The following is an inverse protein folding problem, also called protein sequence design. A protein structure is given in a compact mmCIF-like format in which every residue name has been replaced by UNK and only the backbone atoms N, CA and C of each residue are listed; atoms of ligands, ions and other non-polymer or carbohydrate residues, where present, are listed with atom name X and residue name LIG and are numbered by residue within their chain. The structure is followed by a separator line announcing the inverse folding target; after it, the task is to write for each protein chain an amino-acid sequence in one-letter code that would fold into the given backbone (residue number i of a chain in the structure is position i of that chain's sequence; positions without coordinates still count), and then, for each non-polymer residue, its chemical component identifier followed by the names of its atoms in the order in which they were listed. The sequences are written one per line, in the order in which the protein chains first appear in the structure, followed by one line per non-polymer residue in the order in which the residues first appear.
data_IF_380081561170
#
_entry.id   IF_380081561170
#
_cell.length_a   1.000
_cell.length_b   1.000
_cell.length_c   1.000
_cell.angle_alpha   90.00
_cell.angle_beta   90.00
_cell.angle_gamma   90.00
#
_symmetry.space_group_name_H-M   'P 1'
#
loop_
_entity.id
_entity.type
_entity.pdbx_description
1 polymer ?
#
# COMPACT_ATOMS: atom_id res chain seq x y z
N UNK A 1 -33.45 -16.87 59.40
CA UNK A 1 -32.73 -16.51 58.14
C UNK A 1 -32.38 -14.94 57.82
N UNK A 2 -31.15 -15.07 57.52
CA UNK A 2 -30.36 -14.24 56.98
C UNK A 2 -29.05 -14.65 56.91
N UNK A 3 -28.74 -15.24 55.02
CA UNK A 3 -27.33 -15.38 54.89
C UNK A 3 -26.55 -14.34 54.11
N UNK A 4 -25.39 -14.14 54.83
CA UNK A 4 -24.63 -13.17 54.35
C UNK A 4 -23.83 -14.41 53.52
N UNK A 5 -23.87 -13.52 52.23
CA UNK A 5 -22.75 -14.10 50.98
C UNK A 5 -21.69 -13.05 50.66
N UNK A 6 -20.71 -14.10 50.79
CA UNK A 6 -19.61 -12.80 50.81
C UNK A 6 -18.70 -12.89 49.68
N UNK A 7 -18.78 -12.01 48.91
CA UNK A 7 -18.23 -11.92 47.30
C UNK A 7 -17.50 -11.73 47.30
N UNK A 8 -15.85 -12.80 47.05
CA UNK A 8 -14.50 -12.96 46.24
C UNK A 8 -14.24 -11.64 45.88
N UNK A 9 -13.21 -10.50 45.65
CA UNK A 9 -13.03 -9.55 44.51
C UNK A 9 -11.72 -10.44 44.18
N UNK A 10 -11.74 -10.67 43.18
CA UNK A 10 -10.22 -11.48 42.20
C UNK A 10 -9.41 -10.21 41.42
N UNK A 11 -8.44 -9.71 42.10
CA UNK A 11 -7.46 -8.84 41.58
C UNK A 11 -6.87 -9.09 40.30
N UNK A 12 -7.25 -8.46 39.67
CA UNK A 12 -5.98 -9.09 38.00
C UNK A 12 -5.10 -8.07 38.32
N UNK A 13 -4.06 -8.72 38.44
CA UNK A 13 -2.50 -8.20 38.09
C UNK A 13 -2.27 -7.79 36.31
N UNK A 14 -2.33 -6.43 36.25
CA UNK A 14 -1.70 -6.28 34.80
C UNK A 14 -0.15 -6.04 35.17
N UNK A 15 0.44 -7.35 34.27
CA UNK A 15 1.65 -6.91 33.84
C UNK A 15 2.04 -5.91 32.64
N UNK A 16 2.42 -4.82 33.18
CA UNK A 16 2.93 -4.10 31.83
C UNK A 16 4.56 -4.78 31.50
N UNK A 17 4.44 -4.93 30.07
CA UNK A 17 5.26 -5.81 29.26
C UNK A 17 6.18 -4.27 28.88
N UNK A 18 7.34 -4.00 29.85
CA UNK A 18 8.65 -3.00 29.22
C UNK A 18 8.85 -3.57 28.10
N UNK A 19 8.49 -2.94 26.99
CA UNK A 19 9.62 -2.84 25.54
C UNK A 19 10.83 -2.33 25.81
N UNK A 20 11.50 -3.44 25.86
CA UNK A 20 13.33 -2.97 26.08
C UNK A 20 13.95 -2.53 24.39
N UNK A 21 14.13 -0.68 24.51
CA UNK A 21 14.62 -0.57 22.96
C UNK A 21 16.24 -1.36 22.99
N UNK A 22 16.30 -1.60 22.10
CA UNK A 22 17.31 -2.38 21.82
C UNK A 22 18.46 -1.13 21.62
N UNK A 23 19.48 -0.63 21.95
CA UNK A 23 20.66 0.24 21.64
C UNK A 23 21.09 0.29 20.21
N UNK A 24 20.41 0.95 19.09
CA UNK A 24 21.61 1.56 17.95
C UNK A 24 22.72 0.87 18.11
N UNK A 25 23.44 0.46 17.03
CA UNK A 25 24.67 0.47 16.84
C UNK A 25 25.12 1.09 15.99
N UNK A 26 25.93 2.14 16.46
CA UNK A 26 26.63 3.57 15.78
C UNK A 26 27.23 2.96 14.57
N UNK A 27 26.55 3.68 13.64
CA UNK A 27 27.12 3.50 12.15
C UNK A 27 28.64 3.44 11.71
N UNK A 28 29.48 2.10 11.31
CA UNK A 28 30.33 2.02 10.92
C UNK A 28 31.03 3.58 9.58
N UNK A 29 31.77 4.53 10.04
CA UNK A 29 32.23 5.18 9.17
C UNK A 29 33.46 4.77 8.31
N UNK A 30 33.12 4.82 7.30
CA UNK A 30 34.39 4.25 6.45
C UNK A 30 34.97 5.57 6.10
N UNK A 31 36.51 5.92 5.48
CA UNK A 31 37.07 6.96 5.44
C UNK A 31 37.69 6.21 4.70
N UNK A 32 38.46 7.00 3.15
CA UNK A 32 39.06 7.01 1.97
C UNK A 32 40.00 7.81 1.91
N UNK A 33 41.33 7.80 0.78
CA UNK A 33 41.81 9.08 0.21
C UNK A 33 41.77 8.69 -1.48
N UNK A 34 41.33 9.51 -2.30
CA UNK A 34 41.35 9.84 -3.08
C UNK A 34 42.50 10.69 -3.98
N UNK A 35 43.06 9.98 -5.12
CA UNK A 35 43.97 10.84 -5.77
C UNK A 35 43.11 11.77 -6.83
N UNK A 36 43.56 13.19 -6.45
CA UNK A 36 42.50 13.98 -7.23
C UNK A 36 42.62 13.57 -9.18
N UNK A 37 44.19 13.84 -9.25
CA UNK A 37 44.42 13.65 -10.77
C UNK A 37 43.91 12.33 -11.58
N UNK A 38 43.92 11.36 -10.98
CA UNK A 38 43.24 9.72 -11.53
C UNK A 38 41.76 9.23 -10.76
N UNK A 39 41.16 9.39 -9.63
CA UNK A 39 40.65 8.78 -9.09
C UNK A 39 40.68 7.59 -8.25
N UNK A 40 42.18 7.05 -7.82
CA UNK A 40 42.70 5.97 -7.29
C UNK A 40 42.67 6.34 -5.59
N UNK A 41 41.82 5.32 -5.39
CA UNK A 41 41.12 5.52 -4.07
C UNK A 41 41.49 4.43 -2.97
N UNK A 42 42.54 4.82 -1.80
CA UNK A 42 42.17 4.27 -1.08
C UNK A 42 41.88 4.19 0.40
N UNK A 43 41.51 3.24 0.91
CA UNK A 43 40.89 3.43 2.15
C UNK A 43 41.52 3.46 3.59
N UNK A 44 41.20 4.51 4.39
CA UNK A 44 42.08 4.30 5.60
C UNK A 44 41.41 3.26 6.51
N UNK A 45 42.22 2.26 6.88
CA UNK A 45 42.34 1.42 7.70
C UNK A 45 42.77 1.32 8.67
N UNK A 46 42.50 1.94 10.09
CA UNK A 46 43.25 1.91 11.13
C UNK A 46 43.82 3.76 11.63
N UNK A 47 44.95 4.13 12.16
CA UNK A 47 44.94 5.01 13.20
C UNK A 47 45.73 6.18 12.11
N UNK A 48 45.68 6.12 11.02
CA UNK A 48 46.26 6.70 9.78
C UNK A 48 44.90 8.19 9.74
N UNK A 49 45.44 8.90 9.98
CA UNK A 49 44.39 10.38 9.93
C UNK A 49 44.36 10.92 8.59
N UNK A 50 45.92 11.31 8.02
CA UNK A 50 45.78 11.51 7.02
C UNK A 50 46.65 11.53 5.62
N UNK A 51 45.33 11.86 4.64
CA UNK A 51 45.90 11.69 3.24
C UNK A 51 47.22 12.09 2.59
N UNK A 52 47.89 11.62 2.08
CA UNK A 52 49.24 12.37 0.87
C UNK A 52 49.08 13.40 0.16
N UNK A 53 50.22 14.17 0.28
CA UNK A 53 49.66 15.82 -0.58
C UNK A 53 49.12 15.00 -2.38
N UNK A 54 48.02 15.81 -2.93
CA UNK A 54 47.85 15.44 -3.55
C UNK A 54 46.34 14.76 -3.54
N UNK A 55 45.97 14.01 -2.73
CA UNK A 55 44.92 13.09 -2.83
C UNK A 55 43.79 14.16 -1.63
N UNK A 56 42.74 13.96 -2.12
CA UNK A 56 41.34 14.63 -1.38
C UNK A 56 40.70 13.41 0.06
N UNK A 57 40.37 13.85 0.99
CA UNK A 57 39.85 12.83 2.03
C UNK A 57 38.14 12.63 1.81
N UNK A 58 37.30 11.11 1.46
CA UNK A 58 36.08 11.15 1.56
C UNK A 58 36.23 10.25 2.76
N UNK A 59 34.89 10.64 3.47
CA UNK A 59 34.17 9.84 4.51
C UNK A 59 32.46 9.44 4.06
N UNK A 60 31.87 8.04 4.32
CA UNK A 60 30.86 7.56 3.74
C UNK A 60 30.28 6.59 5.30
N UNK A 61 29.14 6.62 5.40
CA UNK A 61 28.44 5.64 6.07
C UNK A 61 27.67 4.65 5.15
N UNK A 62 28.12 3.06 5.57
CA UNK A 62 27.48 2.87 4.69
C UNK A 62 25.72 2.30 5.38
N UNK A 63 25.01 2.64 4.98
CA UNK A 63 23.52 3.04 5.08
C UNK A 63 23.05 1.26 6.32
N UNK A 64 22.87 1.63 6.99
CA UNK A 64 22.01 0.29 8.29
C UNK A 64 21.20 -0.62 7.30
N UNK A 65 21.35 -1.37 7.65
CA UNK A 65 20.25 -2.45 7.01
C UNK A 65 18.98 -1.53 7.40
N UNK A 66 18.03 -1.89 5.92
CA UNK A 66 16.41 -1.27 6.04
C UNK A 66 16.23 -1.66 7.67
N UNK A 67 15.41 -0.91 8.23
CA UNK A 67 14.47 -1.75 9.71
C UNK A 67 13.88 -2.24 9.08
N UNK A 68 13.57 -3.77 10.00
CA UNK A 68 12.17 -4.25 9.63
C UNK A 68 11.20 -3.67 9.45
N UNK A 69 10.02 -4.24 8.38
CA UNK A 69 8.54 -3.79 7.94
C UNK A 69 7.99 -3.59 9.86
N UNK A 70 7.53 -2.16 10.19
CA UNK A 70 7.10 -2.00 11.69
C UNK A 70 6.05 -2.77 11.52
N UNK A 71 5.59 -3.09 12.75
CA UNK A 71 4.77 -4.74 12.93
C UNK A 71 3.12 -3.77 12.64
N UNK A 72 2.27 -4.48 12.07
CA UNK A 72 1.26 -4.42 11.07
C UNK A 72 0.55 -3.42 12.35
N UNK A 73 -0.28 -2.71 12.86
CA UNK A 73 -1.00 -2.11 13.43
C UNK A 73 -1.90 -2.97 13.90
N UNK A 74 -2.34 -2.97 15.24
CA UNK A 74 -3.65 -4.19 15.48
C UNK A 74 -4.94 -4.01 14.56
N UNK A 75 -5.65 -5.30 13.62
CA UNK A 75 -6.28 -5.20 13.64
C UNK A 75 -7.78 -5.03 14.05
N UNK A 76 -8.29 -4.07 13.15
CA UNK A 76 -9.98 -3.72 14.16
C UNK A 76 -10.19 -4.79 14.41
N UNK A 77 -11.73 -4.92 15.23
CA UNK A 77 -12.07 -5.86 15.80
C UNK A 77 -13.20 -6.79 14.26
N UNK A 78 -12.92 -7.88 14.27
CA UNK A 78 -13.39 -8.83 12.92
C UNK A 78 -14.72 -8.45 12.44
N UNK A 79 -15.08 -8.11 11.91
CA UNK A 79 -16.36 -8.17 11.63
C UNK A 79 -17.34 -9.32 11.77
N UNK A 80 -18.58 -10.04 12.07
CA UNK A 80 -19.04 -11.05 11.92
C UNK A 80 -19.00 -12.14 10.80
N UNK A 81 -18.52 -11.39 9.37
CA UNK A 81 -17.89 -12.49 8.35
C UNK A 81 -16.51 -13.22 8.60
N UNK A 82 -15.21 -12.40 9.33
CA UNK A 82 -14.16 -12.65 10.14
C UNK A 82 -12.73 -12.03 8.98
N UNK A 83 -11.82 -12.82 9.05
CA UNK A 83 -10.85 -11.79 8.90
C UNK A 83 -9.92 -13.03 8.04
N UNK A 84 -9.37 -12.12 6.75
CA UNK A 84 -8.38 -12.38 6.04
C UNK A 84 -7.16 -12.91 6.33
N UNK A 85 -6.39 -13.80 6.45
CA UNK A 85 -5.31 -14.21 6.39
C UNK A 85 -4.19 -14.75 5.08
N UNK A 86 -2.90 -14.94 4.91
CA UNK A 86 -2.34 -15.11 3.89
C UNK A 86 -1.70 -16.41 4.43
N UNK A 87 -1.15 -17.29 3.30
CA UNK A 87 -0.66 -18.52 3.27
C UNK A 87 -0.05 -18.54 4.60
N UNK A 88 0.58 -18.15 5.17
CA UNK A 88 1.84 -17.81 6.51
C UNK A 88 0.77 -17.79 7.50
N UNK A 89 -0.33 -17.41 7.61
CA UNK A 89 -1.04 -16.37 8.43
C UNK A 89 -1.05 -15.30 9.47
N UNK A 90 -0.35 -14.40 8.17
CA UNK A 90 -0.21 -13.05 8.05
C UNK A 90 -1.65 -12.51 8.16
N UNK A 91 -1.68 -11.30 8.96
CA UNK A 91 -3.03 -10.81 8.45
C UNK A 91 -3.07 -10.12 7.18
N UNK A 92 -4.07 -10.24 6.05
CA UNK A 92 -4.51 -9.25 5.18
C UNK A 92 -5.68 -8.01 5.32
N UNK A 93 -6.29 -8.51 6.11
CA UNK A 93 -7.75 -7.97 6.46
C UNK A 93 -8.85 -7.89 6.82
N UNK A 94 -9.86 -7.16 7.29
CA UNK A 94 -11.60 -7.68 7.81
C UNK A 94 -11.68 -8.10 6.42
N UNK A 95 -12.79 -8.91 6.64
CA UNK A 95 -13.33 -9.56 5.09
C UNK A 95 -14.95 -8.92 4.75
N UNK A 96 -15.10 -8.15 3.85
CA UNK A 96 -16.38 -7.80 3.95
C UNK A 96 -17.51 -8.32 2.94
N UNK A 97 -16.63 -9.45 2.05
CA UNK A 97 -17.29 -10.15 1.03
C UNK A 97 -16.72 -11.13 0.76
N UNK A 98 -17.03 -12.42 0.26
CA UNK A 98 -16.33 -13.53 -0.38
C UNK A 98 -17.49 -13.98 -2.04
N UNK A 99 -16.62 -13.91 -2.73
CA UNK A 99 -17.28 -14.13 -4.56
C UNK A 99 -16.24 -14.87 -5.34
N UNK A 100 -17.27 -15.23 -6.38
CA UNK A 100 -16.07 -16.07 -7.32
C UNK A 100 -16.38 -15.38 -8.27
N UNK A 101 -15.12 -15.51 -8.84
CA UNK A 101 -15.00 -15.27 -10.54
C UNK A 101 -14.41 -16.08 -11.33
N UNK A 102 -15.35 -16.98 -12.20
CA UNK A 102 -15.30 -18.29 -12.30
C UNK A 102 -14.69 -19.46 -11.47
N UNK A 103 -13.49 -19.76 -11.63
CA UNK A 103 -13.25 -20.70 -10.43
C UNK A 103 -12.39 -20.66 -9.53
N UNK A 104 -12.23 -18.88 -9.73
CA UNK A 104 -11.20 -17.77 -8.54
C UNK A 104 -11.59 -17.37 -7.51
N UNK A 105 -11.88 -17.62 -6.09
CA UNK A 105 -12.74 -17.00 -5.32
C UNK A 105 -12.12 -15.19 -5.45
N UNK A 106 -12.73 -14.75 -4.98
CA UNK A 106 -12.61 -12.98 -4.90
C UNK A 106 -13.07 -12.86 -3.37
N UNK A 107 -12.02 -12.20 -2.56
CA UNK A 107 -12.11 -11.18 -1.52
C UNK A 107 -12.25 -10.08 -1.37
N UNK A 108 -13.10 -9.40 -1.05
CA UNK A 108 -13.71 -7.68 -0.82
C UNK A 108 -12.65 -7.55 0.62
N UNK A 109 -12.23 -7.29 0.57
CA UNK A 109 -11.09 -6.98 1.86
C UNK A 109 -11.02 -5.62 2.34
N UNK A 110 -11.57 -4.88 3.65
CA UNK A 110 -11.04 -3.49 4.21
C UNK A 110 -9.83 -3.90 4.64
N UNK A 111 -9.21 -2.69 4.52
CA UNK A 111 -7.54 -2.18 4.82
C UNK A 111 -7.38 -0.58 4.59
N UNK A 112 -6.99 -0.59 5.81
CA UNK A 112 -6.52 1.19 6.35
C UNK A 112 -8.18 1.90 5.69
N UNK A 113 -9.29 1.42 5.80
CA UNK A 113 -10.65 1.66 6.05
C UNK A 113 -10.72 2.04 3.96
N UNK A 114 -10.15 1.26 3.47
CA UNK A 114 -10.18 1.05 2.20
C UNK A 114 -10.90 -0.13 1.73
N UNK A 115 -11.34 -0.33 0.80
CA UNK A 115 -12.00 -1.86 0.02
C UNK A 115 -11.15 -2.11 -1.15
N UNK A 116 -10.90 -3.17 -0.85
CA UNK A 116 -9.88 -3.89 -2.05
C UNK A 116 -10.38 -5.35 -2.24
N UNK A 117 -10.09 -5.41 -3.59
CA UNK A 117 -10.25 -6.95 -3.85
C UNK A 117 -9.39 -7.78 -4.40
N UNK A 118 -9.17 -9.07 -4.04
CA UNK A 118 -8.43 -9.97 -3.96
C UNK A 118 -8.50 -11.13 -4.50
N UNK A 119 -7.63 -11.86 -5.53
CA UNK A 119 -8.03 -13.11 -5.33
C UNK A 119 -7.26 -13.85 -4.35
N UNK A 120 -7.77 -15.40 -4.32
CA UNK A 120 -7.51 -16.38 -3.46
C UNK A 120 -5.99 -16.37 -3.63
N UNK A 121 -5.41 -16.40 -4.87
CA UNK A 121 -3.63 -16.54 -4.65
C UNK A 121 -3.33 -15.46 -4.06
N UNK A 122 -3.67 -14.11 -3.81
CA UNK A 122 -3.56 -13.10 -2.94
C UNK A 122 -3.00 -11.90 -3.40
N UNK A 123 -3.31 -11.79 -5.26
CA UNK A 123 -2.73 -10.64 -5.66
C UNK A 123 -4.39 -9.80 -5.88
N UNK A 124 -3.65 -8.42 -5.54
CA UNK A 124 -4.93 -7.46 -5.28
C UNK A 124 -5.20 -7.11 -6.65
N UNK A 125 -6.36 -7.18 -7.21
CA UNK A 125 -7.47 -7.54 -8.99
C UNK A 125 -8.61 -6.22 -8.60
N UNK A 126 -7.94 -5.37 -10.37
CA UNK A 126 -8.64 -4.03 -10.32
C UNK A 126 -9.99 -4.61 -11.02
N UNK A 127 -10.90 -5.05 -10.15
CA UNK A 127 -12.41 -4.60 -10.74
C UNK A 127 -13.42 -3.48 -10.69
N UNK A 128 -12.57 -2.68 -10.66
CA UNK A 128 -13.37 -1.27 -10.48
C UNK A 128 -13.14 -0.49 -11.53
N UNK A 129 -14.00 0.54 -12.16
CA UNK A 129 -14.10 1.71 -13.04
C UNK A 129 -13.11 1.93 -13.78
N UNK A 130 -12.96 1.82 -15.00
CA UNK A 130 -11.76 1.97 -15.41
C UNK A 130 -11.10 3.49 -15.50
N UNK A 131 -9.92 4.01 -14.84
CA UNK A 131 -9.36 4.99 -14.30
C UNK A 131 -8.72 5.79 -15.63
N UNK A 132 -8.90 6.72 -15.87
CA UNK A 132 -9.30 7.93 -17.33
C UNK A 132 -8.48 9.04 -17.04
N UNK A 133 -7.85 9.47 -18.17
CA UNK A 133 -7.03 10.66 -18.06
C UNK A 133 -6.96 11.68 -18.96
N UNK A 134 -6.60 13.07 -18.75
CA UNK A 134 -6.83 14.36 -20.39
C UNK A 134 -5.75 14.32 -20.98
N UNK A 135 -4.60 13.20 -21.22
CA UNK A 135 -3.76 12.98 -21.84
C UNK A 135 -3.32 11.78 -22.77
N UNK A 136 -2.80 11.75 -23.53
CA UNK A 136 -2.59 10.69 -24.21
C UNK A 136 -1.20 9.82 -23.47
N UNK A 137 -0.53 10.15 -22.73
CA UNK A 137 0.58 9.75 -21.86
C UNK A 137 0.23 8.98 -20.43
N UNK A 138 -1.48 8.86 -20.37
CA UNK A 138 -1.94 8.44 -19.19
C UNK A 138 -0.79 9.22 -18.02
N UNK A 139 -0.54 10.35 -17.95
CA UNK A 139 0.30 11.38 -16.98
C UNK A 139 -0.88 11.88 -15.65
N UNK A 140 0.09 12.16 -14.39
CA UNK A 140 -1.25 12.89 -13.55
C UNK A 140 -1.85 11.91 -12.79
N UNK A 141 -2.90 12.81 -12.42
CA UNK A 141 -3.80 12.20 -11.58
C UNK A 141 -4.92 11.62 -11.98
N UNK A 142 -5.89 10.04 -12.55
CA UNK A 142 -6.53 9.83 -13.06
C UNK A 142 -7.75 10.30 -12.13
N UNK A 143 -8.89 10.45 -13.06
CA UNK A 143 -10.11 10.44 -12.75
C UNK A 143 -11.11 9.50 -13.08
N UNK A 144 -12.13 9.16 -12.75
CA UNK A 144 -13.31 8.61 -12.91
C UNK A 144 -14.49 8.84 -13.76
N UNK A 145 -14.73 8.40 -15.04
CA UNK A 145 -15.69 8.96 -15.71
C UNK A 145 -17.29 8.26 -15.29
N UNK A 146 -18.55 8.85 -15.33
CA UNK A 146 -19.52 8.17 -15.14
C UNK A 146 -20.78 9.08 -16.03
N UNK A 147 -21.41 8.46 -16.99
CA UNK A 147 -23.06 8.70 -17.37
C UNK A 147 -24.14 8.44 -16.62
N UNK A 148 -23.60 8.04 -15.47
CA UNK A 148 -25.21 7.34 -14.71
C UNK A 148 -25.03 8.67 -12.96
N UNK A 149 -26.10 9.27 -12.65
CA UNK A 149 -25.84 9.79 -12.06
C UNK A 149 -25.95 8.90 -10.24
N UNK A 150 -26.52 7.64 -10.22
CA UNK A 150 -26.55 6.76 -8.93
C UNK A 150 -25.34 6.63 -8.65
N UNK A 151 -24.18 5.87 -9.92
CA UNK A 151 -22.64 5.31 -9.92
C UNK A 151 -22.01 6.80 -9.32
N UNK A 152 -21.98 7.73 -10.25
CA UNK A 152 -21.32 8.89 -9.64
C UNK A 152 -21.91 9.07 -7.98
N UNK A 153 -22.90 9.32 -7.65
CA UNK A 153 -23.34 9.39 -6.17
C UNK A 153 -22.54 8.15 -5.39
N UNK A 154 -22.54 7.04 -5.53
CA UNK A 154 -22.06 5.90 -4.80
C UNK A 154 -20.38 6.07 -5.03
N UNK A 155 -19.56 6.56 -5.90
CA UNK A 155 -18.50 7.02 -5.88
C UNK A 155 -18.13 7.66 -4.84
N UNK A 156 -19.01 9.06 -5.02
CA UNK A 156 -18.15 10.04 -4.17
C UNK A 156 -18.61 9.66 -2.58
N UNK A 157 -19.36 9.77 -2.56
CA UNK A 157 -20.30 9.34 -0.77
C UNK A 157 -19.76 8.11 -0.29
N UNK A 158 -19.06 7.15 -0.82
CA UNK A 158 -18.44 6.49 0.18
C UNK A 158 -16.74 6.36 0.29
N UNK A 159 -16.54 6.49 1.72
CA UNK A 159 -15.47 6.67 1.90
C UNK A 159 -14.48 5.76 1.85
N UNK A 160 -14.96 4.61 1.91
CA UNK A 160 -14.00 2.94 1.21
C UNK A 160 -14.22 2.73 0.30
N UNK A 161 -14.63 3.41 -0.63
CA UNK A 161 -14.75 2.89 -2.39
C UNK A 161 -13.13 3.29 -2.28
N UNK A 162 -12.50 2.19 -2.93
CA UNK A 162 -10.92 2.71 -4.08
C UNK A 162 -10.85 1.88 -5.15
N UNK A 163 -10.72 3.23 -5.96
CA UNK A 163 -10.21 3.00 -7.58
C UNK A 163 -8.82 1.95 -7.74
N UNK A 164 -8.59 0.96 -8.55
CA UNK A 164 -7.21 0.01 -8.51
C UNK A 164 -7.04 -0.19 -9.98
N UNK A 165 -5.20 0.17 -10.13
CA UNK A 165 -5.15 0.00 -11.29
C UNK A 165 -3.77 -0.86 -11.48
N UNK A 166 -3.81 -1.92 -12.06
CA UNK A 166 -2.70 -2.93 -12.48
C UNK A 166 -2.71 -3.34 -13.90
N UNK A 167 -1.17 -3.27 -14.71
CA UNK A 167 -1.39 -3.91 -15.42
C UNK A 167 -1.25 -5.74 -14.95
N UNK A 168 -1.99 -6.41 -16.02
CA UNK A 168 -1.96 -7.60 -15.51
C UNK A 168 -1.21 -8.50 -16.90
N UNK A 169 -0.60 -8.18 -17.70
CA UNK A 169 -0.35 -8.55 -18.94
C UNK A 169 1.12 -8.27 -19.45
N UNK A 170 2.21 -8.93 -19.61
CA UNK A 170 2.29 -10.19 -19.54
C UNK A 170 2.33 -11.01 -18.29
N UNK A 171 2.86 -9.99 -17.59
CA UNK A 171 2.71 -10.97 -15.62
C UNK A 171 2.24 -9.31 -15.06
N UNK A 172 1.30 -9.63 -13.64
CA UNK A 172 0.72 -8.46 -12.95
C UNK A 172 2.39 -7.71 -12.47
N UNK A 173 1.92 -6.18 -13.00
CA UNK A 173 2.39 -5.14 -12.19
C UNK A 173 2.25 -4.83 -11.11
N UNK A 174 2.71 -3.35 -11.11
CA UNK A 174 2.70 -2.78 -9.49
C UNK A 174 1.24 -2.17 -9.37
N UNK A 175 0.96 -2.15 -8.41
CA UNK A 175 -0.77 -1.59 -8.33
C UNK A 175 -0.79 -0.49 -7.79
N UNK A 176 -1.48 0.42 -8.24
CA UNK A 176 -1.96 1.81 -8.31
C UNK A 176 -2.97 1.83 -7.31
N UNK A 177 -3.63 3.00 -6.36
CA UNK A 177 -4.53 3.07 -5.60
C UNK A 177 -4.96 4.39 -5.70
N UNK A 178 -6.78 4.84 -5.69
CA UNK A 178 -6.84 6.02 -5.41
C UNK A 178 -8.44 5.87 -4.52
N UNK A 179 -8.86 7.19 -4.26
CA UNK A 179 -10.17 7.10 -4.06
C UNK A 179 -10.59 8.48 -4.09
N UNK A 180 -11.77 8.67 -4.11
CA UNK A 180 -12.71 10.10 -5.05
C UNK A 180 -12.23 10.67 -3.45
N UNK A 181 -12.05 12.09 -4.22
CA UNK A 181 -11.95 13.15 -4.04
C UNK A 181 -13.11 13.61 -2.76
N UNK A 182 -14.72 13.68 -3.39
CA UNK A 182 -15.85 14.07 -3.03
C UNK A 182 -16.70 15.12 -4.06
N UNK A 183 -15.56 15.41 -5.13
CA UNK A 183 -16.03 15.98 -5.97
C UNK A 183 -16.07 15.89 -7.55
N UNK A 184 -17.06 16.39 -7.85
CA UNK A 184 -17.31 15.80 -9.68
C UNK A 184 -17.81 17.42 -10.38
N UNK A 185 -17.47 17.14 -11.64
CA UNK A 185 -17.48 18.22 -12.44
C UNK A 185 -18.73 17.74 -13.85
N UNK A 186 -19.11 18.10 -14.15
CA UNK A 186 -20.14 17.85 -15.37
C UNK A 186 -18.86 18.32 -16.53
N UNK A 187 -18.88 17.38 -17.58
CA UNK A 187 -18.32 17.53 -18.58
C UNK A 187 -18.83 17.29 -20.11
N UNK A 188 -18.36 17.87 -21.13
CA UNK A 188 -19.53 17.48 -22.53
C UNK A 188 -18.33 16.93 -23.37
N UNK A 189 -18.29 16.22 -24.11
CA UNK A 189 -17.35 15.35 -25.20
C UNK A 189 -15.93 15.53 -24.91
N UNK A 190 -15.66 15.71 -23.44
CA UNK A 190 -14.01 15.45 -22.58
C UNK A 190 -13.64 14.11 -23.63
N UNK A 191 -12.24 14.67 -23.97
CA UNK A 191 -11.46 13.59 -24.69
C UNK A 191 -11.02 12.77 -23.71
N UNK A 192 -10.82 11.12 -23.95
CA UNK A 192 -10.09 10.30 -23.04
C UNK A 192 -9.57 9.40 -22.97
N UNK A 193 -8.57 9.34 -21.86
CA UNK A 193 -7.52 8.05 -22.18
C UNK A 193 -7.33 7.54 -21.01
N UNK A 194 -6.85 5.69 -20.95
CA UNK A 194 -6.88 5.17 -19.99
C UNK A 194 -5.60 3.81 -20.21
N UNK A 195 -5.30 3.28 -19.26
CA UNK A 195 -4.35 2.71 -19.32
C UNK A 195 -5.07 0.81 -19.25
N UNK A 196 -4.43 0.18 -20.69
CA UNK A 196 -4.77 -0.74 -20.49
C UNK A 196 -4.07 -2.21 -19.70
N UNK A 197 -4.79 -3.70 -19.78
CA UNK A 197 -3.94 -4.73 -18.96
C UNK A 197 -2.71 -4.89 -19.00
N UNK A 198 -2.20 -4.02 -20.85
CA UNK A 198 -0.88 -4.57 -20.42
C UNK A 198 0.13 -3.07 -20.17
N UNK A 199 -0.24 -2.04 -19.66
CA UNK A 199 0.60 -0.32 -19.05
C UNK A 199 -0.05 0.45 -20.29
N UNK A 200 -0.51 0.07 -21.50
CA UNK A 200 -0.63 0.97 -22.53
C UNK A 200 -1.09 2.11 -22.51
N UNK A 201 -1.33 2.99 -22.87
CA UNK A 201 -2.26 4.53 -22.82
C UNK A 201 -3.10 4.14 -23.99
N UNK A 202 -4.30 4.04 -24.27
CA UNK A 202 -5.19 3.63 -25.10
C UNK A 202 -6.26 5.31 -25.31
N UNK A 203 -6.42 5.74 -26.05
CA UNK A 203 -7.21 6.61 -26.44
C UNK A 203 -8.91 5.51 -26.15
N UNK A 204 -9.66 6.43 -25.17
CA UNK A 204 -11.43 6.12 -24.99
C UNK A 204 -12.02 6.98 -25.89
N UNK A 205 -13.29 6.87 -25.33
CA UNK A 205 -14.39 7.44 -25.65
C UNK A 205 -14.34 8.81 -25.00
N UNK A 206 -15.26 9.55 -25.81
CA UNK A 206 -14.92 10.70 -25.32
C UNK A 206 -16.49 10.81 -24.15
N UNK A 207 -16.16 11.46 -23.11
CA UNK A 207 -16.76 11.62 -21.78
C UNK A 207 -18.21 12.33 -22.11
N UNK A 208 -19.33 12.68 -21.89
CA UNK A 208 -19.93 13.01 -21.49
C UNK A 208 -20.84 13.17 -20.00
N UNK A 209 -20.67 13.25 -19.20
CA UNK A 209 -20.71 13.08 -18.14
C UNK A 209 -20.40 13.26 -17.23
N UNK A 210 -20.40 13.33 -15.62
CA UNK A 210 -19.75 13.39 -14.88
C UNK A 210 -18.09 12.90 -14.85
N UNK A 211 -17.38 13.87 -14.10
CA UNK A 211 -15.87 14.03 -14.15
C UNK A 211 -16.06 13.69 -12.62
N UNK A 212 -15.54 13.01 -11.76
CA UNK A 212 -15.14 12.69 -10.76
C UNK A 212 -13.18 12.76 -10.39
N UNK A 213 -13.07 13.72 -9.86
CA UNK A 213 -11.69 13.86 -9.01
C UNK A 213 -11.06 13.16 -8.22
N UNK A 214 -10.03 12.38 -8.04
CA UNK A 214 -9.33 11.40 -7.26
C UNK A 214 -8.23 11.53 -7.05
N UNK A 215 -7.49 11.41 -5.21
CA UNK A 215 -6.15 11.39 -5.10
C UNK A 215 -5.81 10.51 -4.63
N UNK A 216 -4.41 10.12 -4.93
CA UNK A 216 -3.74 8.78 -4.73
C UNK A 216 -3.54 8.12 -3.38
N UNK A 217 -3.74 7.54 -2.94
CA UNK A 217 -3.46 6.29 -1.90
C UNK A 217 -2.20 5.50 -1.84
N UNK A 218 -2.24 4.92 -1.03
CA UNK A 218 -1.32 3.62 -0.83
C UNK A 218 -2.05 2.51 -1.40
N UNK A 219 -1.50 1.82 -2.36
CA UNK A 219 -1.85 0.20 -2.58
C UNK A 219 -2.02 -0.74 -1.84
N UNK A 220 -2.43 -1.44 -1.04
CA UNK A 220 -2.08 -2.52 -0.21
C UNK A 220 -0.93 -3.69 -1.44
N UNK A 221 0.01 -4.23 -0.73
CA UNK A 221 0.71 -5.28 -1.06
C UNK A 221 -0.12 -6.28 -2.18
N UNK A 222 0.38 -7.03 -2.55
CA UNK A 222 0.15 -8.40 -2.63
C UNK A 222 0.37 -9.44 -1.38
N UNK A 223 -0.09 -10.49 -1.37
CA UNK A 223 0.05 -11.73 -0.49
C UNK A 223 0.05 -12.89 -0.41
N UNK A 224 0.49 -13.66 0.03
CA UNK A 224 0.97 -15.00 -0.30
C UNK A 224 -0.36 -16.00 -0.31
N UNK A 225 -0.84 -16.60 -1.65
CA UNK A 225 -1.75 -17.12 -1.28
C UNK A 225 -1.59 -18.83 -1.28
N UNK A 226 -2.74 -19.63 -0.95
CA UNK A 226 -4.09 -19.45 -0.66
C UNK A 226 -4.24 -18.43 0.42
N UNK A 227 -5.44 -17.32 0.27
CA UNK A 227 -5.83 -15.95 1.19
C UNK A 227 -6.40 -17.52 1.55
N UNK A 228 -6.85 -17.21 2.94
CA UNK A 228 -8.37 -18.13 4.25
C UNK A 228 -8.81 -17.19 5.26
N UNK A 229 -10.01 -17.71 4.98
CA UNK A 229 -11.19 -16.58 5.80
C UNK A 229 -11.03 -17.58 7.07
N UNK A 230 -10.49 -16.52 8.42
CA UNK A 230 -10.62 -17.29 9.38
C UNK A 230 -11.58 -16.44 10.77
#
# INVERSE_FOLDING_TARGET
MKRIVTIASVAALTAAGMSVAQPATAAKKYTACVKKSTGEMRLLLGKKKKCKKGWKKTSWTKAGPRGGKGAHGVPGQANSIGIVVDANGALVGETMSVSALGPFPLFSIRIDGGLYTYLGNGWLYPLNATLTYDNAACTGTPFIGSTDPVQSAFYINDPGFRFVYRALSPAPGPAEAWKATGQKAAVVALPTWYRNDTGVCTAGAALTGDRIELTPVTAPPDYSGPLRLV
#
